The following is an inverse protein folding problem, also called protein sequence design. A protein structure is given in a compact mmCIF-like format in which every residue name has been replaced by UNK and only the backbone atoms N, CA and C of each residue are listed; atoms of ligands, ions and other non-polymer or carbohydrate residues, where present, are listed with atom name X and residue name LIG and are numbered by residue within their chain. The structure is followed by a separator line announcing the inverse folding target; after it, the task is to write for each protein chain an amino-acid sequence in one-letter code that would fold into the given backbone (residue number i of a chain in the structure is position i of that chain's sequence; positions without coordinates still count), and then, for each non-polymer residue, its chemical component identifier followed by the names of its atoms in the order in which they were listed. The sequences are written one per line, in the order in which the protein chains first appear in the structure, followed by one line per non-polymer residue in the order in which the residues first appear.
data_IF_341411673017
#
_entry.id   IF_341411673017
#
_cell.length_a   1.000
_cell.length_b   1.000
_cell.length_c   1.000
_cell.angle_alpha   90.00
_cell.angle_beta   90.00
_cell.angle_gamma   90.00
#
_symmetry.space_group_name_H-M   'P 1'
#
loop_
_entity.id
_entity.type
_entity.pdbx_description
1 polymer ?
#
# COMPACT_ATOMS: atom_id res chain seq x y z
N UNK A 1 -11.75 6.45 -23.67
CA UNK A 1 -10.28 6.39 -24.28
C UNK A 1 -9.65 5.13 -23.13
N UNK A 2 -9.37 5.70 -22.27
CA UNK A 2 -8.58 4.24 -20.95
C UNK A 2 -9.67 2.76 -21.18
N UNK A 3 -10.86 2.76 -20.98
CA UNK A 3 -11.40 2.04 -21.21
C UNK A 3 -10.78 0.93 -22.65
N UNK A 4 -11.24 1.88 -23.85
CA UNK A 4 -10.69 0.83 -25.53
C UNK A 4 -9.41 0.67 -25.35
N UNK A 5 -8.22 1.36 -24.37
CA UNK A 5 -7.11 0.39 -24.27
C UNK A 5 -6.86 -0.50 -23.68
N UNK A 6 -8.13 -1.19 -23.00
CA UNK A 6 -8.10 -2.45 -22.32
C UNK A 6 -7.76 -2.11 -20.81
N UNK A 7 -7.64 -0.96 -20.10
CA UNK A 7 -7.71 -0.68 -18.73
C UNK A 7 -9.26 -0.87 -18.22
N UNK A 8 -9.06 -1.87 -16.86
CA UNK A 8 -10.41 -2.62 -16.20
C UNK A 8 -10.42 -1.72 -14.73
N UNK A 9 -9.37 -1.03 -14.64
CA UNK A 9 -9.94 -0.78 -13.11
C UNK A 9 -8.92 0.60 -12.79
N UNK A 10 -9.60 1.45 -12.26
CA UNK A 10 -9.38 2.54 -11.79
C UNK A 10 -9.12 2.58 -10.14
N UNK A 11 -7.86 3.86 -9.89
CA UNK A 11 -7.97 3.95 -8.05
C UNK A 11 -7.98 5.39 -8.38
N UNK A 12 -8.74 6.21 -7.60
CA UNK A 12 -9.38 7.07 -7.09
C UNK A 12 -9.35 8.11 -5.69
N UNK A 13 -8.47 9.14 -5.63
CA UNK A 13 -7.66 9.12 -4.21
C UNK A 13 -8.41 10.43 -3.80
N UNK A 14 -9.32 9.87 -2.90
CA UNK A 14 -9.84 11.09 -1.82
C UNK A 14 -9.92 11.71 -0.49
N UNK A 15 -9.23 10.55 -0.33
CA UNK A 15 -8.64 10.82 1.12
C UNK A 15 -9.16 11.04 2.13
N UNK A 16 -10.47 11.71 2.41
CA UNK A 16 -11.62 12.53 2.88
C UNK A 16 -12.62 12.99 2.42
N UNK A 17 -13.98 12.71 3.18
CA UNK A 17 -14.98 13.70 2.54
C UNK A 17 -15.39 14.36 2.97
N UNK A 18 -14.56 15.16 4.34
CA UNK A 18 -14.31 16.60 4.58
C UNK A 18 -13.26 17.39 3.42
N UNK A 19 -13.59 18.33 3.78
CA UNK A 19 -13.06 19.56 2.39
C UNK A 19 -12.28 20.38 3.31
N UNK A 20 -12.18 20.94 4.53
CA UNK A 20 -11.40 21.63 5.14
C UNK A 20 -10.11 20.36 5.40
N UNK A 21 -10.58 18.93 5.81
CA UNK A 21 -9.02 18.26 5.66
C UNK A 21 -8.45 18.10 4.32
N UNK A 22 -9.14 17.59 3.55
CA UNK A 22 -8.88 17.97 1.82
C UNK A 22 -7.69 19.05 1.89
N UNK A 23 -7.95 20.44 2.90
CA UNK A 23 -7.50 21.69 1.92
C UNK A 23 -6.08 21.67 2.48
N UNK A 24 -6.30 21.37 3.87
CA UNK A 24 -5.46 21.41 4.58
C UNK A 24 -4.40 20.22 4.59
N UNK A 25 -4.27 19.17 3.92
CA UNK A 25 -3.61 18.38 3.21
C UNK A 25 -2.96 18.58 1.91
N UNK A 26 -3.41 19.81 1.78
CA UNK A 26 -2.83 20.48 0.24
C UNK A 26 -3.85 20.00 -1.44
N UNK A 27 -5.10 19.00 -1.33
CA UNK A 27 -5.80 18.65 -2.05
C UNK A 27 -6.15 19.53 -3.11
N UNK A 28 -6.21 19.39 -4.28
CA UNK A 28 -6.84 20.49 -4.90
C UNK A 28 -8.43 20.10 -5.14
N UNK A 29 -8.49 18.84 -4.89
CA UNK A 29 -10.21 18.36 -5.24
C UNK A 29 -10.92 18.50 -3.81
N UNK A 30 -12.65 18.95 -4.36
CA UNK A 30 -12.99 18.75 -2.71
C UNK A 30 -14.01 17.14 -3.16
N UNK A 31 -14.69 17.01 -2.28
CA UNK A 31 -15.95 16.27 -1.93
C UNK A 31 -16.58 15.92 -3.18
N UNK A 32 -17.59 16.70 -3.60
CA UNK A 32 -18.20 17.01 -4.74
C UNK A 32 -17.56 16.97 -6.25
N UNK A 33 -16.24 17.56 -6.33
CA UNK A 33 -15.32 16.96 -7.58
C UNK A 33 -15.01 15.20 -7.40
N UNK A 34 -14.97 14.92 -6.43
CA UNK A 34 -14.48 13.69 -6.37
C UNK A 34 -15.97 12.55 -6.49
N UNK A 35 -17.15 12.98 -6.21
CA UNK A 35 -18.16 12.73 -6.46
C UNK A 35 -18.61 12.51 -8.11
N UNK A 36 -18.41 13.72 -9.03
CA UNK A 36 -18.32 13.64 -10.23
C UNK A 36 -17.22 12.64 -10.75
N UNK A 37 -16.10 12.52 -10.49
CA UNK A 37 -15.33 11.34 -10.79
C UNK A 37 -15.38 10.69 -10.79
N UNK A 38 -15.67 9.90 -9.76
CA UNK A 38 -16.70 8.77 -9.50
C UNK A 38 -17.92 8.26 -10.47
N UNK A 39 -18.85 9.31 -10.40
CA UNK A 39 -20.08 9.19 -11.54
C UNK A 39 -19.50 8.42 -13.13
N UNK A 40 -17.91 10.16 -13.62
CA UNK A 40 -17.78 9.95 -15.12
C UNK A 40 -17.15 7.96 -15.08
N UNK A 41 -15.92 7.77 -14.28
CA UNK A 41 -15.73 5.91 -14.08
C UNK A 41 -17.01 5.62 -14.06
N UNK A 42 -17.79 5.78 -13.77
CA UNK A 42 -18.88 4.77 -13.59
C UNK A 42 -19.73 4.60 -15.32
N UNK A 43 -19.62 5.79 -15.17
CA UNK A 43 -20.63 6.22 -16.92
C UNK A 43 -19.73 5.35 -18.43
N UNK A 44 -18.60 5.84 -17.81
CA UNK A 44 -17.24 5.03 -18.68
C UNK A 44 -16.79 3.50 -18.76
N UNK A 45 -17.84 2.75 -18.12
CA UNK A 45 -18.04 1.64 -17.82
C UNK A 45 -17.15 0.76 -17.10
N UNK A 46 -16.43 1.55 -15.86
CA UNK A 46 -15.52 0.75 -15.17
C UNK A 46 -16.60 0.58 -13.93
N UNK A 47 -16.23 -1.12 -13.69
CA UNK A 47 -16.73 -1.59 -12.68
C UNK A 47 -15.82 -2.15 -11.24
N UNK A 48 -14.54 -1.77 -11.56
CA UNK A 48 -13.22 -2.19 -10.71
C UNK A 48 -13.08 -0.89 -9.99
N UNK A 49 -13.46 -0.16 -9.21
CA UNK A 49 -12.78 0.94 -8.72
C UNK A 49 -12.52 0.85 -7.35
N UNK A 50 -11.37 1.48 -7.10
CA UNK A 50 -11.03 1.64 -5.85
C UNK A 50 -10.98 3.36 -5.47
N UNK A 51 -11.39 3.21 -4.51
CA UNK A 51 -11.08 4.91 -3.54
C UNK A 51 -10.25 4.82 -2.60
N UNK A 52 -9.25 5.66 -2.23
CA UNK A 52 -8.17 5.35 -1.53
C UNK A 52 -8.73 6.57 -0.54
N UNK A 53 -8.70 6.34 0.94
CA UNK A 53 -9.13 7.03 1.92
C UNK A 53 -7.47 7.23 3.24
N UNK A 54 -7.36 7.96 3.91
CA UNK A 54 -6.16 8.07 4.74
C UNK A 54 -7.19 8.27 6.48
N UNK A 55 -5.93 7.55 7.10
CA UNK A 55 -5.98 7.93 8.85
C UNK A 55 -5.04 9.30 8.87
N UNK A 56 -5.66 9.36 10.41
CA UNK A 56 -4.20 10.32 11.12
C UNK A 56 -4.20 11.53 10.31
N UNK A 57 -5.41 11.84 9.78
CA UNK A 57 -5.28 13.46 8.98
C UNK A 57 -5.41 14.34 9.86
N UNK A 58 -4.86 15.59 9.98
CA UNK A 58 -4.67 17.21 10.64
C UNK A 58 -6.30 16.72 11.35
N UNK A 59 -7.36 17.22 12.24
CA UNK A 59 -8.10 17.58 12.54
C UNK A 59 -9.02 16.25 12.49
N UNK A 60 -8.58 15.05 11.97
CA UNK A 60 -9.27 14.08 12.06
C UNK A 60 -9.17 13.01 13.46
N UNK A 61 -10.86 13.32 13.18
CA UNK A 61 -11.66 12.73 14.71
C UNK A 61 -12.16 11.36 14.29
N UNK A 62 -12.08 10.27 15.08
CA UNK A 62 -12.98 9.40 14.66
C UNK A 62 -14.61 9.64 13.66
N UNK A 63 -14.85 10.19 14.31
CA UNK A 63 -16.59 10.78 13.93
C UNK A 63 -16.40 11.05 12.53
N UNK A 64 -15.06 12.22 11.80
CA UNK A 64 -14.99 12.66 10.58
C UNK A 64 -14.72 11.35 9.76
N UNK A 65 -13.43 10.29 10.34
CA UNK A 65 -13.54 9.25 9.88
C UNK A 65 -14.66 8.47 9.63
N UNK A 66 -15.66 8.42 10.15
CA UNK A 66 -16.40 7.78 10.33
C UNK A 66 -17.84 7.67 9.27
N UNK A 67 -17.79 9.06 9.07
CA UNK A 67 -18.52 10.25 7.77
C UNK A 67 -17.79 9.49 6.86
N UNK A 68 -16.29 9.68 6.43
CA UNK A 68 -15.90 9.39 5.20
C UNK A 68 -16.27 7.90 5.08
N UNK A 69 -15.77 6.63 5.74
CA UNK A 69 -16.17 5.63 5.54
C UNK A 69 -17.91 5.41 5.12
N UNK A 70 -18.64 5.64 5.84
CA UNK A 70 -20.28 6.03 5.34
C UNK A 70 -20.71 6.67 3.75
N UNK A 71 -19.96 7.61 3.68
CA UNK A 71 -19.95 8.34 2.19
C UNK A 71 -19.67 7.40 1.43
N UNK A 72 -18.43 6.49 1.18
CA UNK A 72 -17.77 5.68 0.44
C UNK A 72 -18.60 4.28 0.29
N UNK A 73 -18.82 4.07 1.10
CA UNK A 73 -19.89 2.13 0.89
C UNK A 73 -20.88 3.20 0.51
N UNK A 74 -21.65 3.87 0.39
CA UNK A 74 -23.19 4.23 0.22
C UNK A 74 -22.67 4.96 -1.06
N UNK A 75 -22.08 4.61 -2.10
CA UNK A 75 -21.60 5.41 -3.00
C UNK A 75 -22.09 4.06 -4.24
N UNK A 76 -22.67 4.55 -5.60
CA UNK A 76 -23.57 3.82 -6.24
C UNK A 76 -22.95 3.72 -8.02
N UNK A 77 -22.49 2.52 -8.03
CA UNK A 77 -22.48 1.42 -7.48
C UNK A 77 -21.15 1.60 -6.32
N UNK A 78 -21.37 0.86 -4.88
CA UNK A 78 -20.46 0.72 -3.76
C UNK A 78 -18.68 0.05 -4.37
N UNK A 79 -17.93 0.44 -4.15
CA UNK A 79 -16.58 0.50 -4.97
C UNK A 79 -15.74 -1.01 -4.33
N UNK A 80 -15.32 -1.57 -5.07
CA UNK A 80 -15.02 -2.72 -5.36
C UNK A 80 -13.83 -3.29 -4.25
N UNK A 81 -13.02 -1.75 -4.10
CA UNK A 81 -11.50 -1.97 -3.28
C UNK A 81 -11.55 -0.79 -2.50
N UNK A 82 -11.34 -0.93 -1.43
CA UNK A 82 -11.01 0.62 -0.52
C UNK A 82 -9.43 0.56 -0.10
N UNK A 83 -9.00 0.82 -0.19
CA UNK A 83 -7.11 1.35 -0.08
C UNK A 83 -7.43 2.58 1.23
N UNK A 84 -7.20 1.98 2.48
CA UNK A 84 -7.10 3.26 3.94
C UNK A 84 -5.47 3.17 4.49
N UNK A 85 -4.82 4.56 3.87
CA UNK A 85 -3.55 4.34 4.15
C UNK A 85 -3.03 5.54 5.52
N UNK A 86 -2.30 5.21 6.56
CA UNK A 86 -2.00 6.11 7.42
C UNK A 86 -0.95 7.33 6.84
N UNK A 87 -1.34 8.58 7.57
CA UNK A 87 -0.69 9.47 7.26
C UNK A 87 1.14 9.29 7.30
N UNK A 88 1.85 9.38 6.44
CA UNK A 88 3.48 9.22 6.27
C UNK A 88 3.71 10.81 6.74
N UNK A 89 4.13 11.54 7.48
CA UNK A 89 4.53 12.55 7.17
C UNK A 89 6.13 12.79 6.92
N UNK A 90 6.10 13.21 4.99
CA UNK A 90 7.49 13.13 4.20
C UNK A 90 8.39 14.52 4.80
N UNK A 91 9.69 14.19 4.33
CA UNK A 91 10.86 15.49 4.64
C UNK A 91 10.69 16.06 3.31
N UNK A 92 10.52 17.61 3.85
CA UNK A 92 10.63 18.42 2.48
C UNK A 92 9.08 18.91 2.19
N UNK A 93 7.95 18.23 2.41
CA UNK A 93 6.33 18.54 2.32
C UNK A 93 6.27 19.87 3.02
N UNK A 94 4.97 20.38 2.81
CA UNK A 94 4.15 21.68 3.01
C UNK A 94 3.60 21.26 4.54
N UNK A 95 3.10 19.84 4.64
CA UNK A 95 2.34 19.07 5.43
C UNK A 95 3.71 19.32 7.23
N UNK A 96 4.90 18.62 6.81
CA UNK A 96 5.91 18.72 8.09
C UNK A 96 6.22 20.11 7.80
N UNK A 97 6.42 21.19 7.12
CA UNK A 97 6.61 22.46 7.07
C UNK A 97 5.55 23.00 8.79
N UNK A 98 4.49 22.94 8.05
CA UNK A 98 3.33 23.33 9.05
C UNK A 98 3.35 22.63 10.63
N UNK A 99 3.35 21.24 10.50
CA UNK A 99 3.56 20.81 11.72
C UNK A 99 4.88 21.41 12.81
N UNK A 100 6.14 21.51 12.11
CA UNK A 100 7.16 21.80 12.53
C UNK A 100 6.96 23.64 13.11
N UNK A 101 5.89 24.67 12.56
CA UNK A 101 5.33 25.52 12.99
C UNK A 101 4.38 25.57 13.83
N UNK A 102 4.39 24.50 14.35
CA UNK A 102 2.83 24.52 15.46
C UNK A 102 1.62 25.01 14.57
N UNK A 103 1.58 24.74 13.24
CA UNK A 103 -0.08 25.55 12.60
C UNK A 103 -0.63 24.25 12.49
N UNK A 104 -0.24 23.09 12.69
CA UNK A 104 -0.94 21.68 12.04
C UNK A 104 -0.31 20.53 13.46
N UNK A 105 -1.86 19.76 13.59
CA UNK A 105 -1.52 18.83 14.84
C UNK A 105 -2.32 17.97 13.95
N UNK A 106 -1.12 16.53 14.57
CA UNK A 106 -1.87 15.34 14.06
C UNK A 106 -2.55 14.45 15.57
N UNK A 107 -3.50 13.63 14.69
CA UNK A 107 -3.89 12.75 16.34
C UNK A 107 -2.88 12.22 16.88
N UNK A 108 -3.23 11.52 18.02
CA UNK A 108 -1.69 10.61 18.72
C UNK A 108 -1.83 9.50 18.14
N UNK A 109 -1.14 8.72 18.43
CA UNK A 109 -0.84 6.99 18.07
C UNK A 109 -2.07 6.72 18.62
N UNK A 110 -2.54 6.34 19.60
CA UNK A 110 -4.09 5.87 20.20
C UNK A 110 -4.99 6.29 19.38
N UNK A 111 -5.26 7.77 19.42
CA UNK A 111 -6.46 8.09 18.31
C UNK A 111 -5.85 7.36 16.82
N UNK A 112 -4.92 7.33 15.84
CA UNK A 112 -4.91 7.03 14.70
C UNK A 112 -5.22 5.15 15.08
N UNK A 113 -4.68 4.63 15.86
CA UNK A 113 -5.03 3.27 16.16
C UNK A 113 -6.52 2.81 16.44
N UNK A 114 -7.01 4.04 17.02
CA UNK A 114 -8.88 3.73 17.37
C UNK A 114 -9.30 3.49 16.06
N UNK A 115 -9.00 4.51 15.04
CA UNK A 115 -9.42 5.21 13.65
C UNK A 115 -9.09 4.06 12.29
N UNK A 116 -7.43 3.12 12.80
CA UNK A 116 -7.68 1.68 12.31
C UNK A 116 -8.62 0.63 12.47
N UNK A 117 -8.62 0.49 14.14
CA UNK A 117 -9.55 -0.87 14.38
C UNK A 117 -11.02 -0.81 13.68
N UNK A 118 -11.63 0.50 14.29
CA UNK A 118 -12.82 1.12 13.30
C UNK A 118 -13.04 1.42 11.99
N UNK A 119 -11.77 1.29 11.15
CA UNK A 119 -11.92 1.35 9.79
C UNK A 119 -12.39 -0.19 9.21
N UNK A 120 -11.67 -1.16 10.31
CA UNK A 120 -11.31 -2.69 9.82
C UNK A 120 -12.72 -3.10 10.17
N UNK A 121 -13.42 -3.55 11.51
CA UNK A 121 -14.41 -3.49 11.60
C UNK A 121 -15.40 -3.38 10.90
N UNK A 122 -15.74 -1.80 10.70
CA UNK A 122 -16.90 -1.04 9.72
C UNK A 122 -16.65 -2.03 8.22
N UNK A 123 -15.59 -2.00 7.60
CA UNK A 123 -15.18 -2.48 6.36
C UNK A 123 -15.73 -3.83 6.29
N UNK A 124 -15.06 -4.57 7.44
CA UNK A 124 -15.74 -6.06 7.47
C UNK A 124 -16.80 -6.09 7.25
N UNK A 125 -17.41 -5.60 8.29
CA UNK A 125 -19.15 -5.56 8.30
C UNK A 125 -20.02 -4.91 7.14
N UNK A 126 -19.01 -4.11 6.01
CA UNK A 126 -20.04 -4.07 4.64
C UNK A 126 -19.05 -5.04 3.51
N UNK A 127 -18.67 -5.97 4.30
CA UNK A 127 -18.48 -7.02 3.01
C UNK A 127 -17.31 -6.90 2.25
N UNK A 128 -16.21 -6.41 3.22
CA UNK A 128 -14.66 -6.46 2.47
C UNK A 128 -14.29 -7.13 2.86
N UNK A 129 -13.11 -7.91 2.00
CA UNK A 129 -12.01 -8.72 2.82
C UNK A 129 -11.21 -7.53 3.41
N UNK A 130 -10.50 -7.47 4.40
CA UNK A 130 -8.96 -6.98 4.88
C UNK A 130 -8.04 -7.98 4.49
N UNK A 131 -7.14 -7.79 3.21
CA UNK A 131 -6.35 -8.84 2.60
C UNK A 131 -5.02 -8.41 3.06
N UNK A 132 -4.73 -7.11 3.00
CA UNK A 132 -3.39 -6.63 3.51
C UNK A 132 -3.42 -5.41 4.57
N UNK A 133 -2.50 -4.86 4.93
CA UNK A 133 -2.18 -4.22 6.35
C UNK A 133 -3.11 -2.53 5.25
N UNK A 134 -2.97 -2.42 4.42
CA UNK A 134 -3.99 -1.00 4.06
C UNK A 134 -4.66 -1.09 2.95
N UNK A 135 -5.28 -2.56 2.66
CA UNK A 135 -6.09 -2.86 1.60
C UNK A 135 -7.24 -3.55 1.96
N UNK A 136 -8.50 -2.69 1.27
CA UNK A 136 -9.82 -3.91 1.54
C UNK A 136 -10.12 -4.20 0.59
N UNK A 137 -10.43 -5.03 0.43
CA UNK A 137 -11.27 -5.78 -1.13
C UNK A 137 -12.64 -6.71 -0.90
N UNK A 138 -13.82 -6.47 -2.16
CA UNK A 138 -14.57 -7.81 -2.59
C UNK A 138 -14.05 -8.45 -2.85
N UNK A 139 -14.52 -10.03 -2.44
CA UNK A 139 -13.90 -11.28 -2.73
C UNK A 139 -13.70 -11.20 -4.38
N UNK A 140 -12.12 -11.72 -4.29
CA UNK A 140 -11.93 -11.55 -6.17
C UNK A 140 -11.51 -10.18 -6.91
N UNK A 141 -11.56 -9.06 -5.98
CA UNK A 141 -11.22 -7.80 -6.25
C UNK A 141 -9.95 -7.05 -5.79
N UNK A 142 -9.05 -7.99 -5.15
CA UNK A 142 -8.04 -7.87 -4.65
C UNK A 142 -6.86 -7.05 -5.54
N UNK A 143 -6.39 -6.19 -5.20
CA UNK A 143 -4.86 -5.47 -6.20
C UNK A 143 -3.83 -6.29 -6.47
N UNK A 144 -3.66 -7.23 -7.91
CA UNK A 144 -3.35 -7.74 -8.08
C UNK A 144 -1.87 -7.65 -7.91
N UNK A 145 -1.42 -6.82 -9.00
CA UNK A 145 -0.36 -5.79 -8.46
C UNK A 145 0.09 -5.45 -7.08
N UNK A 146 -0.69 -5.17 -6.30
CA UNK A 146 -0.34 -5.13 -4.81
C UNK A 146 0.29 -6.65 -4.12
N UNK A 147 -0.53 -7.94 -4.48
CA UNK A 147 -0.48 -9.08 -4.07
C UNK A 147 1.31 -9.51 -4.85
N UNK A 148 1.78 -9.25 -6.48
CA UNK A 148 2.70 -9.33 -6.47
C UNK A 148 3.87 -8.94 -6.10
N UNK A 149 3.51 -7.59 -6.05
CA UNK A 149 5.06 -7.04 -4.74
C UNK A 149 5.00 -7.47 -3.21
N UNK A 150 3.87 -7.93 -2.82
CA UNK A 150 4.40 -8.71 -1.55
C UNK A 150 4.42 -9.97 -1.57
N UNK A 151 4.23 -10.75 -2.58
CA UNK A 151 5.04 -12.03 -2.64
C UNK A 151 6.53 -12.02 -3.80
N UNK A 152 7.21 -10.40 -3.35
CA UNK A 152 8.06 -10.62 -4.08
C UNK A 152 8.35 -10.81 -5.89
N UNK A 153 7.47 -10.76 -6.57
CA UNK A 153 6.98 -10.95 -8.26
C UNK A 153 8.13 -10.08 -8.85
N UNK A 154 8.58 -10.44 -10.07
CA UNK A 154 9.08 -9.49 -10.42
C UNK A 154 8.55 -8.71 -11.45
N UNK A 155 8.86 -7.64 -11.71
CA UNK A 155 7.76 -6.69 -12.47
C UNK A 155 8.85 -5.76 -13.61
N UNK A 156 8.35 -5.12 -14.18
CA UNK A 156 8.92 -4.16 -15.15
C UNK A 156 8.53 -3.06 -15.23
N UNK A 157 8.66 -1.66 -14.71
CA UNK A 157 8.21 -0.01 -14.85
C UNK A 157 8.58 0.30 -16.24
N UNK A 158 7.41 0.95 -17.26
CA UNK A 158 7.46 1.36 -18.09
C UNK A 158 7.07 3.07 -17.81
N UNK A 159 8.03 3.94 -18.57
CA UNK A 159 7.97 5.37 -17.78
C UNK A 159 8.65 5.69 -17.51
N UNK A 160 8.85 7.33 -17.68
CA UNK A 160 9.88 7.89 -16.86
C UNK A 160 9.60 7.65 -15.63
N UNK A 161 10.48 7.93 -14.54
CA UNK A 161 11.33 7.57 -13.36
C UNK A 161 10.47 6.42 -12.93
N UNK A 162 10.02 5.13 -13.91
CA UNK A 162 9.42 4.07 -13.18
C UNK A 162 10.30 2.97 -12.86
N UNK A 163 10.26 2.05 -11.97
CA UNK A 163 11.30 1.25 -10.76
C UNK A 163 10.28 -0.27 -11.58
N UNK A 164 11.77 -0.85 -11.70
CA UNK A 164 11.73 -2.67 -11.95
C UNK A 164 12.13 -3.63 -11.07
N UNK A 165 11.83 -4.57 -10.51
CA UNK A 165 12.29 -5.53 -10.07
C UNK A 165 12.47 -6.95 -10.99
N UNK A 166 13.91 -7.19 -10.98
CA UNK A 166 13.99 -8.24 -11.91
C UNK A 166 15.19 -9.07 -11.40
N UNK A 167 15.35 -10.49 -11.52
CA UNK A 167 16.49 -11.60 -10.97
C UNK A 167 17.17 -10.57 -9.52
N UNK A 168 16.49 -10.48 -8.67
CA UNK A 168 16.71 -9.70 -7.84
C UNK A 168 17.87 -8.37 -7.85
N UNK A 169 17.41 -7.20 -8.77
CA UNK A 169 18.17 -6.22 -9.20
C UNK A 169 16.97 -5.15 -9.43
N UNK A 170 16.87 -4.18 -8.24
CA UNK A 170 16.25 -2.97 -8.50
C UNK A 170 17.04 -1.89 -9.45
N UNK A 171 16.01 -1.15 -10.65
CA UNK A 171 16.67 -0.25 -11.58
C UNK A 171 15.28 0.51 -11.59
N UNK A 172 15.70 1.64 -11.76
CA UNK A 172 14.79 3.34 -12.19
C UNK A 172 15.12 3.51 -13.36
N UNK A 173 14.12 3.92 -14.05
CA UNK A 173 14.35 4.58 -15.75
C UNK A 173 14.31 6.46 -14.86
N UNK A 174 15.57 6.96 -16.24
CA UNK A 174 15.80 8.30 -15.95
C UNK A 174 14.74 9.52 -15.28
N UNK A 175 14.32 9.54 -14.31
CA UNK A 175 13.42 10.77 -13.93
C UNK A 175 12.82 12.13 -14.63
N UNK A 176 14.33 12.75 -15.86
CA UNK A 176 14.47 13.44 -16.88
C UNK A 176 12.82 12.60 -17.75
N UNK A 177 12.35 13.57 -18.58
CA UNK A 177 11.35 13.45 -19.10
C UNK A 177 12.15 13.46 -20.72
N UNK A 178 12.82 14.48 -20.84
CA UNK A 178 13.58 14.92 -22.13
C UNK A 178 14.70 13.46 -22.44
N UNK A 179 15.43 13.08 -21.48
CA UNK A 179 16.54 11.95 -21.56
C UNK A 179 15.16 10.78 -22.14
N UNK A 180 14.25 10.41 -21.48
CA UNK A 180 13.46 9.51 -21.87
C UNK A 180 12.97 9.54 -22.98
N UNK A 181 12.51 10.28 -23.44
CA UNK A 181 11.88 10.96 -24.64
C UNK A 181 13.00 10.52 -26.03
N UNK A 182 13.62 10.96 -25.46
CA UNK A 182 14.77 10.91 -26.79
C UNK A 182 15.58 9.48 -26.63
N UNK A 183 15.44 8.70 -25.53
CA UNK A 183 16.32 7.36 -25.86
C UNK A 183 16.27 6.94 -27.25
N UNK A 184 16.92 6.55 -27.69
CA UNK A 184 17.37 5.20 -28.85
C UNK A 184 16.01 4.08 -28.28
N UNK A 185 15.24 3.68 -28.66
CA UNK A 185 14.37 2.37 -29.08
C UNK A 185 14.97 1.38 -29.01
N UNK A 186 16.07 0.98 -28.60
CA UNK A 186 16.99 0.05 -28.87
C UNK A 186 17.42 -0.42 -27.48
N UNK A 187 17.61 -1.90 -27.31
CA UNK A 187 18.83 -2.62 -25.99
C UNK A 187 19.78 -1.81 -25.69
N UNK A 188 20.47 -0.57 -26.49
CA UNK A 188 21.55 -0.13 -26.15
C UNK A 188 20.96 1.03 -25.37
N UNK A 189 20.18 1.90 -25.64
CA UNK A 189 19.43 2.91 -25.39
C UNK A 189 18.77 2.93 -24.22
N UNK A 190 18.24 1.98 -24.25
CA UNK A 190 17.52 1.14 -22.84
C UNK A 190 18.35 1.41 -21.69
N UNK A 191 19.72 0.89 -21.60
CA UNK A 191 20.56 1.28 -20.28
C UNK A 191 21.14 2.27 -20.36
N UNK A 192 20.81 2.75 -20.81
CA UNK A 192 21.02 4.16 -20.90
C UNK A 192 20.43 5.29 -20.11
N UNK A 193 19.02 5.03 -20.21
CA UNK A 193 18.24 5.92 -19.35
C UNK A 193 17.79 4.72 -17.65
N UNK A 194 18.68 3.89 -17.65
CA UNK A 194 18.35 3.08 -16.70
C UNK A 194 19.48 3.48 -15.71
N UNK A 195 18.96 3.52 -13.89
CA UNK A 195 19.79 3.56 -12.60
C UNK A 195 19.55 2.27 -12.07
N UNK A 196 20.95 1.56 -12.16
CA UNK A 196 20.92 0.49 -10.79
C UNK A 196 20.67 1.05 -9.36
N UNK A 197 19.14 0.88 -8.55
CA UNK A 197 19.54 1.31 -7.48
C UNK A 197 20.37 0.34 -6.55
N UNK A 198 19.82 -0.95 -6.81
CA UNK A 198 19.74 -2.05 -5.57
C UNK A 198 20.61 -3.46 -6.36
N UNK A 199 21.49 -4.52 -6.24
CA UNK A 199 21.53 -5.68 -6.04
C UNK A 199 21.49 -6.29 -5.02
N UNK A 200 20.33 -7.40 -5.15
CA UNK A 200 20.26 -8.05 -3.69
C UNK A 200 21.38 -9.39 -3.64
N UNK A 201 21.71 -9.93 -2.89
CA UNK A 201 22.13 -11.09 -2.61
C UNK A 201 21.31 -12.20 -2.67
N UNK A 202 21.70 -13.41 -2.37
CA UNK A 202 20.42 -14.63 -1.70
C UNK A 202 19.26 -13.93 -0.27
N UNK A 203 20.33 -13.84 0.39
CA UNK A 203 19.83 -13.35 1.79
C UNK A 203 19.08 -12.24 2.41
N UNK A 204 19.68 -11.11 1.17
CA UNK A 204 18.99 -9.84 1.14
C UNK A 204 17.20 -10.48 0.70
N UNK A 205 17.15 -11.14 -0.56
CA UNK A 205 16.00 -11.43 -0.99
C UNK A 205 14.92 -12.20 0.16
N UNK A 206 15.78 -13.05 0.87
CA UNK A 206 14.93 -14.31 1.46
C UNK A 206 14.37 -13.50 2.42
N UNK A 207 15.22 -12.00 3.12
CA UNK A 207 15.07 -10.94 4.70
C UNK A 207 13.56 -10.23 3.75
N UNK A 208 14.01 -9.62 2.38
CA UNK A 208 12.69 -9.13 2.05
C UNK A 208 11.78 -9.85 1.71
N UNK A 209 11.64 -11.46 1.31
CA UNK A 209 10.68 -11.76 1.13
C UNK A 209 9.59 -12.29 2.35
N UNK A 210 10.31 -12.09 3.41
CA UNK A 210 9.88 -12.23 4.73
C UNK A 210 9.36 -10.61 5.14
N UNK A 211 10.00 -9.62 4.85
CA UNK A 211 9.25 -8.36 5.23
C UNK A 211 7.89 -8.20 4.46
N UNK A 212 8.19 -8.20 2.74
CA UNK A 212 7.03 -7.69 1.86
C UNK A 212 5.86 -9.02 2.20
N UNK A 213 6.09 -10.54 2.51
CA UNK A 213 4.67 -11.06 2.87
C UNK A 213 4.28 -11.00 4.04
N UNK A 214 4.56 -10.61 5.17
CA UNK A 214 4.30 -9.92 6.44
C UNK A 214 3.32 -9.16 6.12
N UNK A 215 3.45 -8.49 5.48
CA UNK A 215 2.45 -7.68 4.83
C UNK A 215 0.77 -7.60 4.67
N UNK A 216 0.66 -8.88 4.37
CA UNK A 216 -0.51 -9.43 3.67
C UNK A 216 -1.15 -10.39 5.36
N UNK A 217 -1.96 -10.37 5.46
CA UNK A 217 -3.29 -10.85 6.67
C UNK A 217 -3.17 -12.23 6.70
N UNK A 218 -3.00 -12.99 5.61
CA UNK A 218 -2.49 -14.19 5.03
C UNK A 218 -1.40 -14.85 5.88
N UNK A 219 0.20 -13.98 5.47
CA UNK A 219 1.02 -13.85 6.20
C UNK A 219 2.12 -14.78 4.82
N UNK A 220 3.35 -15.00 5.44
CA UNK A 220 4.39 -15.72 4.46
C UNK A 220 3.85 -17.44 4.80
N UNK A 221 4.11 -17.74 3.40
CA UNK A 221 3.33 -19.61 3.39
C UNK A 221 4.89 -20.11 3.30
N UNK A 222 5.47 -20.60 4.03
CA UNK A 222 6.19 -21.71 4.71
C UNK A 222 6.71 -22.87 3.16
N UNK A 223 6.07 -22.80 2.66
CA UNK A 223 6.16 -23.56 1.43
C UNK A 223 6.43 -22.96 0.07
N UNK A 224 6.19 -21.96 0.17
CA UNK A 224 6.29 -20.61 -1.08
C UNK A 224 7.39 -20.53 -0.78
N UNK A 225 8.06 -19.99 0.62
CA UNK A 225 9.45 -20.32 0.76
C UNK A 225 10.32 -20.81 0.75
N UNK A 226 10.29 -21.96 1.06
CA UNK A 226 10.96 -23.38 0.50
C UNK A 226 10.94 -23.57 -0.93
N UNK A 227 10.00 -23.50 -1.94
CA UNK A 227 9.70 -23.94 -3.20
C UNK A 227 11.16 -22.46 -4.05
N UNK A 228 10.88 -20.63 -3.46
CA UNK A 228 11.93 -20.10 -3.81
C UNK A 228 13.12 -20.04 -3.70
N UNK A 229 13.14 -20.48 -2.41
CA UNK A 229 14.97 -20.26 -1.77
C UNK A 229 15.64 -21.95 -1.36
N UNK A 230 14.77 -22.67 -1.46
CA UNK A 230 15.59 -24.13 -1.22
C UNK A 230 16.05 -23.90 0.48
N UNK A 231 15.51 -23.69 1.40
CA UNK A 231 15.64 -23.36 2.52
C UNK A 231 14.13 -22.86 3.53
N UNK A 232 14.28 -23.41 4.97
CA UNK A 232 13.45 -23.20 5.83
C UNK A 232 13.80 -21.64 5.90
N UNK A 233 12.48 -21.26 6.54
CA UNK A 233 12.45 -19.67 7.31
C UNK A 233 12.48 -19.68 8.24
N UNK A 234 11.98 -20.69 9.38
CA UNK A 234 12.28 -21.34 10.11
C UNK A 234 13.06 -21.42 10.72
N UNK A 235 14.18 -22.08 10.19
CA UNK A 235 15.43 -22.28 10.84
C UNK A 235 16.57 -20.93 10.48
N UNK A 236 16.03 -20.43 9.39
CA UNK A 236 17.19 -19.32 8.62
C UNK A 236 16.82 -18.23 9.52
N UNK A 237 15.53 -18.36 10.06
CA UNK A 237 15.31 -17.33 11.00
C UNK A 237 15.18 -17.19 12.35
N UNK A 238 15.66 -18.25 13.22
CA UNK A 238 15.07 -18.73 14.06
C UNK A 238 14.92 -17.69 15.35
N UNK A 239 16.11 -17.14 14.91
CA UNK A 239 16.28 -16.45 16.65
C UNK A 239 15.31 -14.89 16.34
N UNK A 240 15.15 -14.37 15.26
CA UNK A 240 13.99 -12.79 15.07
C UNK A 240 12.58 -14.02 15.35
N UNK A 241 12.25 -14.93 14.34
CA UNK A 241 11.24 -15.72 14.82
C UNK A 241 10.65 -15.71 16.61
N UNK A 242 11.75 -16.34 16.95
CA UNK A 242 11.54 -16.84 18.54
C UNK A 242 11.48 -15.53 19.01
N UNK A 243 12.37 -13.87 18.47
CA UNK A 243 11.80 -12.69 19.95
C UNK A 243 10.55 -12.36 19.29
N UNK A 244 10.05 -12.58 18.53
CA UNK A 244 8.85 -11.67 17.72
C UNK A 244 7.72 -12.70 18.45
N UNK A 245 7.80 -13.96 18.39
CA UNK A 245 6.64 -14.57 19.23
C UNK A 245 6.84 -14.90 20.26
N UNK A 246 8.13 -14.47 21.15
CA UNK A 246 7.87 -14.21 22.89
C UNK A 246 7.31 -12.96 22.52
N UNK A 247 7.57 -11.73 21.75
CA UNK A 247 6.94 -10.25 21.73
C UNK A 247 5.35 -10.28 21.78
N UNK A 248 4.90 -11.52 21.47
CA UNK A 248 3.38 -11.36 20.52
C UNK A 248 2.84 -10.57 19.59
N UNK A 249 4.37 -10.74 18.57
CA UNK A 249 4.10 -9.79 17.84
C UNK A 249 3.63 -11.20 16.52
N UNK A 250 4.24 -11.64 16.18
CA UNK A 250 4.15 -13.14 15.70
C UNK A 250 3.45 -14.41 16.04
N UNK A 251 3.22 -14.92 15.17
CA UNK A 251 2.36 -16.54 15.18
C UNK A 251 2.87 -17.54 13.90
N UNK A 252 3.26 -18.51 14.10
CA UNK A 252 4.02 -19.60 13.46
C UNK A 252 3.34 -20.73 13.04
N UNK A 253 2.88 -21.31 12.59
CA UNK A 253 2.07 -22.57 12.11
C UNK A 253 3.02 -23.10 11.57
N UNK A 254 2.23 -24.59 11.13
CA UNK A 254 2.72 -25.56 10.20
C UNK A 254 2.99 -25.06 8.96
N UNK A 255 2.00 -23.92 8.42
CA UNK A 255 1.80 -23.77 6.68
C UNK A 255 2.30 -22.23 6.78
N UNK A 256 2.27 -21.76 7.83
CA UNK A 256 2.33 -20.05 7.82
C UNK A 256 2.92 -18.94 8.69
N UNK A 257 3.67 -18.10 9.00
CA UNK A 257 4.19 -17.63 9.45
C UNK A 257 3.27 -16.11 9.38
N UNK A 258 2.75 -15.22 10.38
CA UNK A 258 1.79 -14.48 10.06
C UNK A 258 1.55 -13.00 11.31
N UNK A 259 1.66 -12.02 11.23
CA UNK A 259 1.01 -10.87 12.41
C UNK A 259 0.10 -11.26 13.50
N UNK A 260 0.59 -11.58 14.62
CA UNK A 260 -0.64 -11.41 15.61
C UNK A 260 -1.81 -9.85 15.67
N UNK A 261 -2.34 -10.05 16.17
CA UNK A 261 -3.46 -8.52 16.39
C UNK A 261 -2.34 -7.50 16.83
N UNK A 262 -1.28 -7.72 17.68
CA UNK A 262 -0.56 -6.85 18.13
C UNK A 262 0.81 -6.53 16.95
N UNK A 263 0.98 -7.71 16.74
CA UNK A 263 1.69 -7.80 15.27
C UNK A 263 1.47 -6.35 14.40
N UNK A 264 0.07 -6.75 14.43
CA UNK A 264 -0.69 -5.99 13.07
C UNK A 264 -0.80 -4.30 13.05
N UNK A 265 -0.69 -4.05 14.95
CA UNK A 265 -0.75 -2.74 15.13
C UNK A 265 0.72 -2.07 15.13
N UNK A 266 1.78 -3.21 15.28
CA UNK A 266 3.46 -2.91 15.68
C UNK A 266 3.94 -3.38 14.18
N UNK A 267 3.52 -3.80 13.17
CA UNK A 267 4.00 -4.28 11.84
C UNK A 267 5.21 -3.67 11.74
N UNK A 268 5.46 -2.32 12.19
CA UNK A 268 6.90 -1.51 11.34
C UNK A 268 8.19 -2.20 12.49
N UNK A 269 8.16 -2.46 13.51
CA UNK A 269 8.93 -3.64 14.68
C UNK A 269 9.19 -4.73 14.00
N UNK A 270 8.24 -5.31 13.43
CA UNK A 270 8.35 -6.94 13.00
C UNK A 270 9.25 -6.70 11.65
N UNK A 271 8.55 -5.83 10.60
CA UNK A 271 9.78 -5.45 9.53
C UNK A 271 11.17 -5.21 9.60
N UNK A 272 11.39 -4.82 10.71
CA UNK A 272 13.01 -4.01 11.22
C UNK A 272 13.63 -5.20 11.14
N UNK A 273 13.27 -6.24 11.79
CA UNK A 273 14.17 -7.38 12.46
C UNK A 273 14.51 -8.14 10.72
N UNK A 274 13.66 -7.94 9.81
CA UNK A 274 14.13 -8.41 8.66
C UNK A 274 14.99 -7.83 7.43
N UNK A 275 15.13 -5.89 7.76
CA UNK A 275 16.64 -5.37 6.96
C UNK A 275 17.37 -5.41 7.00
#
# INVERSE_FOLDING_TARGET
MYRNCGINRLSIGLQSTDDIILKEIGRIHNYEQFLDTYNWAKEAGFKNINVDLMLGLPRQDIKILKSSLENVVNLKPMPKHISVYSLIVEEGTQIEKRLNNGELELPDDEEERRQYHYTKNFLELNGYKHYEISNFAKPGYESKHNMNCWEQKQYVGFGVAAHSYVNGVRYANTSNLKEYLNVNYNEKGFKTIKTIEETQNKLDMEKEFMMLGLRKLDGVSISKFEQKFVENPIYLFRNELQKLVEEDLLEVDLDDIKLTKKGLDLANLVWEEFI
#
